data_IF_595991024897
#
_entry.id   IF_595991024897
#
_cell.length_a   1.000
_cell.length_b   1.000
_cell.length_c   1.000
_cell.angle_alpha   90.00
_cell.angle_beta   90.00
_cell.angle_gamma   90.00
#
_symmetry.space_group_name_H-M   'P 1'
#
loop_
_entity.id
_entity.type
_entity.pdbx_description
1 polymer ?
#
# COMPACT_ATOMS: atom_id res chain seq x y z
N UNK A 1 39.77 9.39 -0.63
CA UNK A 1 39.51 7.93 -0.65
C UNK A 1 38.15 7.98 -1.22
N UNK A 2 37.40 7.40 -2.05
CA UNK A 2 35.84 7.09 -2.22
C UNK A 2 35.10 7.18 -1.50
N UNK A 3 34.07 8.47 -1.10
CA UNK A 3 33.01 7.61 0.09
C UNK A 3 31.78 6.58 -0.87
N UNK A 4 31.96 5.52 -0.09
CA UNK A 4 31.73 4.57 -0.52
C UNK A 4 29.84 4.40 -0.53
N UNK A 5 29.54 4.99 -1.60
CA UNK A 5 27.56 4.76 -1.58
C UNK A 5 27.50 3.91 -0.89
N UNK A 6 26.12 3.68 -0.33
CA UNK A 6 25.36 2.77 0.45
C UNK A 6 24.01 2.91 0.30
N UNK A 7 23.57 2.83 -1.06
CA UNK A 7 22.15 2.75 -1.18
C UNK A 7 21.13 2.04 -0.49
N UNK A 8 20.60 2.91 0.20
CA UNK A 8 18.84 2.24 0.44
C UNK A 8 17.61 0.92 -0.05
N UNK A 9 17.76 -0.11 0.65
CA UNK A 9 17.57 -1.23 -0.39
C UNK A 9 15.75 -1.50 -0.30
N UNK A 10 15.00 -1.10 -0.55
CA UNK A 10 13.37 -1.51 -0.14
C UNK A 10 13.07 -2.84 -1.38
N UNK A 11 12.05 -3.76 -1.02
CA UNK A 11 11.43 -4.94 -1.40
C UNK A 11 9.73 -4.89 -1.67
N UNK A 12 9.46 -4.14 -2.51
CA UNK A 12 7.94 -4.36 -2.42
C UNK A 12 7.08 -5.65 -3.42
N UNK A 13 6.55 -6.09 -2.26
CA UNK A 13 5.88 -7.32 -2.20
C UNK A 13 4.03 -7.23 -2.58
N UNK A 14 3.63 -7.41 -3.35
CA UNK A 14 2.05 -7.48 -3.91
C UNK A 14 1.71 -8.78 -3.85
N UNK A 15 0.34 -9.22 -3.63
CA UNK A 15 -0.56 -10.02 -4.00
C UNK A 15 -0.18 -11.23 -3.13
N UNK A 16 -0.01 -11.69 -1.91
CA UNK A 16 0.85 -12.96 -1.63
C UNK A 16 -0.34 -13.61 -1.35
N UNK A 17 -1.73 -12.94 -1.45
CA UNK A 17 -3.30 -13.73 -1.69
C UNK A 17 -3.03 -14.74 -0.75
N UNK A 18 -3.29 -15.19 0.88
CA UNK A 18 -2.60 -16.68 1.38
C UNK A 18 -4.12 -16.98 0.46
N UNK A 19 -3.78 -18.44 -0.24
CA UNK A 19 -4.71 -18.90 -0.76
C UNK A 19 -5.42 -20.03 0.80
N UNK A 20 -7.13 -19.77 0.37
CA UNK A 20 -8.05 -19.91 1.03
C UNK A 20 -9.27 -20.52 0.72
N UNK A 21 -10.37 -20.96 1.00
CA UNK A 21 -11.91 -21.15 0.44
C UNK A 21 -12.35 -20.23 -0.11
N UNK A 22 -12.08 -18.97 -0.46
CA UNK A 22 -12.72 -17.94 -0.95
C UNK A 22 -11.88 -18.14 -2.50
N UNK A 23 -10.68 -18.81 -2.44
CA UNK A 23 -9.65 -18.59 -3.76
C UNK A 23 -10.45 -19.73 -4.75
N UNK A 24 -10.92 -20.90 -4.25
CA UNK A 24 -10.84 -22.18 -5.33
C UNK A 24 -12.25 -22.82 -4.48
N UNK A 25 -13.75 -21.69 -4.89
CA UNK A 25 -15.10 -22.11 -3.73
C UNK A 25 -15.49 -23.55 -4.06
N UNK A 26 -15.61 -24.29 -3.60
CA UNK A 26 -16.12 -25.86 -3.78
C UNK A 26 -14.82 -26.82 -3.95
N UNK A 27 -13.57 -26.20 -3.89
CA UNK A 27 -12.63 -27.43 -3.59
C UNK A 27 -12.32 -28.36 -2.43
N UNK A 28 -12.62 -29.69 -2.80
CA UNK A 28 -13.15 -30.34 -1.36
C UNK A 28 -11.72 -30.72 -0.51
N UNK A 29 -11.93 -31.28 0.79
CA UNK A 29 -11.24 -31.85 1.42
C UNK A 29 -10.53 -33.07 0.51
N UNK A 30 -8.85 -33.64 0.88
CA UNK A 30 -8.09 -33.01 1.68
C UNK A 30 -7.34 -31.61 0.36
N UNK A 31 -8.06 -32.18 -0.98
CA UNK A 31 -7.24 -30.96 -2.01
C UNK A 31 -7.47 -29.39 -1.23
N UNK A 32 -8.65 -28.67 -0.75
CA UNK A 32 -7.65 -27.79 -0.04
C UNK A 32 -6.31 -26.98 0.81
N UNK A 33 -6.62 -28.24 1.71
CA UNK A 33 -5.60 -28.34 2.84
C UNK A 33 -4.37 -27.86 2.33
N UNK A 34 -4.25 -29.60 1.30
CA UNK A 34 -2.77 -29.54 0.31
C UNK A 34 -2.37 -28.23 -0.20
N UNK A 35 -3.44 -27.65 -0.90
CA UNK A 35 -3.16 -26.00 -1.85
C UNK A 35 -3.04 -25.06 -1.25
N UNK A 36 -3.32 -25.06 0.53
CA UNK A 36 -3.12 -24.28 1.44
C UNK A 36 -1.34 -24.04 1.80
N UNK A 37 -1.64 -25.35 2.16
CA UNK A 37 -0.45 -26.07 2.63
C UNK A 37 1.02 -25.42 1.87
N UNK A 38 0.98 -26.32 0.37
CA UNK A 38 2.14 -25.52 -0.24
C UNK A 38 2.25 -24.50 -0.86
N UNK A 39 1.08 -23.91 -0.82
CA UNK A 39 1.27 -22.38 -0.85
C UNK A 39 2.12 -21.51 0.05
N UNK A 40 1.32 -21.92 1.35
CA UNK A 40 2.13 -21.74 2.22
C UNK A 40 3.71 -21.76 2.30
N UNK A 41 3.57 -22.84 1.79
CA UNK A 41 5.52 -23.29 2.03
C UNK A 41 6.55 -22.14 1.22
N UNK A 42 5.65 -22.47 -0.27
CA UNK A 42 6.15 -21.60 -0.92
C UNK A 42 6.47 -19.96 -0.13
N UNK A 43 5.48 -19.63 0.00
CA UNK A 43 5.35 -17.98 0.09
C UNK A 43 6.59 -17.82 1.87
N UNK A 44 6.37 -18.78 2.37
CA UNK A 44 7.70 -18.82 3.15
C UNK A 44 8.99 -19.06 3.24
N UNK A 45 9.38 -19.99 1.69
CA UNK A 45 10.52 -20.18 1.19
C UNK A 45 11.02 -19.26 0.44
N UNK A 46 10.10 -18.76 -0.41
CA UNK A 46 10.81 -17.18 -1.53
C UNK A 46 10.93 -16.08 -0.77
N UNK A 47 10.04 -16.26 0.67
CA UNK A 47 10.33 -14.27 1.54
C UNK A 47 11.78 -14.65 2.65
N UNK A 48 11.50 -15.88 2.81
CA UNK A 48 12.76 -16.52 3.76
C UNK A 48 14.28 -16.79 2.56
N UNK A 49 14.18 -16.77 1.49
CA UNK A 49 15.30 -16.44 0.96
C UNK A 49 15.30 -15.47 0.44
N UNK A 50 14.07 -14.16 -0.18
CA UNK A 50 14.75 -12.74 0.12
C UNK A 50 15.48 -12.12 1.35
N UNK A 51 14.80 -12.66 2.34
CA UNK A 51 15.63 -11.93 3.82
C UNK A 51 16.84 -12.64 3.96
N UNK A 52 17.18 -13.99 3.59
CA UNK A 52 18.67 -14.14 3.67
C UNK A 52 19.36 -14.47 2.57
N UNK A 53 19.28 -13.94 1.28
CA UNK A 53 20.34 -13.76 0.28
C UNK A 53 20.39 -12.31 -0.59
N UNK A 54 19.34 -11.80 0.03
CA UNK A 54 19.19 -10.00 -0.28
C UNK A 54 18.74 -8.97 0.40
N UNK A 55 18.70 -9.52 1.69
CA UNK A 55 18.23 -8.37 2.95
C UNK A 55 17.98 -7.59 2.73
N UNK A 56 16.99 -6.84 2.33
CA UNK A 56 16.68 -5.81 2.04
C UNK A 56 16.46 -4.75 3.06
N UNK A 57 16.59 -3.51 3.27
CA UNK A 57 16.26 -2.84 4.47
C UNK A 57 15.17 -2.24 4.84
N UNK A 58 14.01 -2.26 3.82
CA UNK A 58 12.71 -2.55 4.00
C UNK A 58 11.95 -3.35 3.16
N UNK A 59 10.51 -3.59 3.78
CA UNK A 59 10.06 -4.32 2.72
C UNK A 59 8.54 -3.68 2.78
N UNK A 60 7.87 -3.49 1.89
CA UNK A 60 6.65 -2.84 2.01
C UNK A 60 5.28 -3.69 1.12
N UNK A 61 4.76 -4.58 1.83
CA UNK A 61 3.34 -4.74 1.40
C UNK A 61 2.42 -3.67 0.56
N UNK A 62 2.10 -4.23 -0.69
CA UNK A 62 1.20 -3.57 -1.62
C UNK A 62 -0.31 -3.78 -2.01
N UNK A 63 -0.74 -4.41 -0.66
CA UNK A 63 -1.94 -5.11 -0.85
C UNK A 63 -2.54 -6.50 -0.80
N UNK A 64 -3.78 -6.84 -0.68
CA UNK A 64 -3.97 -8.23 -0.78
C UNK A 64 -3.24 -9.10 -0.52
N UNK A 65 -3.56 -9.24 1.13
CA UNK A 65 -2.61 -10.07 2.10
C UNK A 65 -3.21 -11.28 1.99
N UNK A 66 -4.65 -11.15 1.95
CA UNK A 66 -5.45 -12.84 2.17
C UNK A 66 -6.45 -12.74 0.77
N UNK A 67 -6.70 -13.57 0.43
CA UNK A 67 -7.82 -13.61 -0.78
C UNK A 67 -8.91 -13.62 -0.42
N UNK A 68 -9.60 -14.15 0.90
CA UNK A 68 -10.84 -13.99 1.43
C UNK A 68 -11.24 -13.34 2.53
N UNK A 69 -9.93 -12.19 2.60
CA UNK A 69 -9.64 -11.53 4.21
C UNK A 69 -11.06 -10.53 4.20
N UNK A 70 -12.10 -9.77 3.36
CA UNK A 70 -12.87 -9.12 3.27
C UNK A 70 -14.28 -9.82 3.40
N UNK A 71 -14.30 -11.65 3.18
CA UNK A 71 -15.85 -12.23 3.35
C UNK A 71 -15.32 -13.06 4.68
N UNK A 72 -14.78 -12.77 5.93
CA UNK A 72 -14.83 -13.34 7.10
C UNK A 72 -15.77 -12.26 7.65
N UNK A 73 -16.49 -13.03 8.62
CA UNK A 73 -17.06 -12.06 9.29
C UNK A 73 -16.65 -11.66 10.30
N UNK A 74 -17.21 -10.16 11.05
CA UNK A 74 -16.52 -9.84 12.16
C UNK A 74 -17.94 -9.98 13.09
N UNK A 75 -17.28 -8.99 14.39
CA UNK A 75 -18.72 -9.10 15.54
C UNK A 75 -20.08 -8.27 15.01
N UNK A 76 -19.87 -7.49 13.90
CA UNK A 76 -20.52 -6.66 13.58
C UNK A 76 -20.61 -6.76 11.85
N UNK A 77 -20.81 -7.55 11.70
CA UNK A 77 -20.35 -7.50 9.82
C UNK A 77 -20.71 -9.17 9.74
N UNK A 78 -21.29 -9.73 8.02
CA UNK A 78 -21.43 -11.05 8.04
C UNK A 78 -20.93 -10.74 6.40
N UNK A 79 -20.22 -11.76 5.75
CA UNK A 79 -20.22 -11.72 4.12
C UNK A 79 -21.56 -11.67 3.46
N UNK A 80 -21.41 -11.17 2.05
CA UNK A 80 -22.49 -10.74 1.62
C UNK A 80 -22.96 -11.90 0.89
N UNK A 81 -21.77 -12.53 -0.07
CA UNK A 81 -22.00 -14.04 -0.23
C UNK A 81 -22.62 -15.08 0.47
N UNK A 82 -23.83 -15.50 0.56
CA UNK A 82 -24.27 -16.66 1.55
C UNK A 82 -23.51 -17.66 1.62
N UNK A 83 -22.73 -18.05 0.77
CA UNK A 83 -21.56 -19.51 0.93
C UNK A 83 -20.32 -18.99 1.95
N UNK A 84 -19.70 -18.00 2.06
CA UNK A 84 -19.32 -17.82 2.98
C UNK A 84 -19.51 -17.02 4.55
N UNK A 85 -20.76 -17.00 4.91
CA UNK A 85 -21.26 -16.30 6.17
C UNK A 85 -21.04 -18.13 7.25
N UNK A 86 -20.49 -18.81 6.64
CA UNK A 86 -19.93 -19.73 8.08
C UNK A 86 -18.78 -19.55 8.49
N UNK A 87 -18.04 -18.90 8.05
CA UNK A 87 -16.17 -17.99 8.34
C UNK A 87 -16.52 -16.86 9.02
N UNK A 88 -15.78 -17.15 9.97
CA UNK A 88 -16.07 -16.36 11.10
C UNK A 88 -14.64 -15.35 11.14
N UNK A 89 -15.07 -14.39 12.60
CA UNK A 89 -13.69 -13.77 13.57
C UNK A 89 -12.49 -14.64 13.63
N UNK A 90 -13.06 -15.90 13.95
CA UNK A 90 -12.00 -16.91 14.38
C UNK A 90 -11.11 -17.25 13.46
N UNK A 91 -12.08 -17.59 12.43
CA UNK A 91 -11.38 -18.11 10.32
C UNK A 91 -10.30 -16.66 10.84
N UNK A 92 -10.50 -15.63 10.07
CA UNK A 92 -9.75 -14.72 10.00
C UNK A 92 -8.50 -14.60 10.93
N UNK A 93 -8.68 -14.71 12.19
CA UNK A 93 -7.53 -14.78 12.92
C UNK A 93 -6.75 -15.81 12.91
N UNK A 94 -7.17 -16.95 12.19
CA UNK A 94 -6.28 -18.31 12.00
C UNK A 94 -5.58 -17.81 10.86
N UNK A 95 -5.87 -17.08 10.12
CA UNK A 95 -5.49 -16.54 8.74
C UNK A 95 -4.69 -14.97 9.11
N UNK A 96 -4.54 -14.87 9.92
CA UNK A 96 -3.73 -13.12 10.01
C UNK A 96 -2.68 -14.48 11.23
N UNK A 97 -2.59 -15.56 11.75
CA UNK A 97 -1.50 -16.35 11.97
C UNK A 97 -0.69 -16.82 11.15
N UNK A 98 -1.36 -17.02 10.26
CA UNK A 98 -0.32 -18.38 8.70
C UNK A 98 0.37 -16.95 8.12
N UNK A 99 -0.23 -15.48 8.04
CA UNK A 99 0.62 -14.75 7.41
C UNK A 99 1.82 -14.00 8.40
N UNK A 100 1.81 -14.47 9.68
CA UNK A 100 2.26 -13.47 10.54
C UNK A 100 3.82 -15.07 10.47
N UNK A 101 3.28 -16.16 10.27
CA UNK A 101 3.99 -17.42 10.46
C UNK A 101 4.91 -17.35 9.17
N UNK A 102 4.26 -16.80 7.94
CA UNK A 102 5.15 -17.06 7.01
C UNK A 102 6.03 -15.48 6.45
N UNK A 103 5.75 -14.45 7.00
CA UNK A 103 6.31 -13.12 6.92
C UNK A 103 7.05 -12.81 7.91
N UNK A 104 6.30 -12.88 9.25
CA UNK A 104 6.92 -12.07 10.57
C UNK A 104 7.61 -12.47 11.09
N UNK A 105 7.71 -13.71 11.12
CA UNK A 105 8.69 -14.65 11.95
C UNK A 105 9.57 -15.15 11.41
N UNK A 106 10.08 -14.75 9.64
CA UNK A 106 10.82 -15.11 9.06
C UNK A 106 11.57 -13.32 8.64
N UNK A 107 10.72 -12.20 9.50
CA UNK A 107 11.86 -11.06 9.01
C UNK A 107 13.28 -11.00 9.25
N UNK A 108 12.84 -11.52 10.44
CA UNK A 108 14.63 -11.26 11.32
C UNK A 108 15.79 -12.43 10.85
N UNK A 109 15.46 -12.89 9.96
CA UNK A 109 16.49 -13.55 8.91
C UNK A 109 17.75 -13.19 8.18
N UNK A 110 16.84 -11.98 7.68
CA UNK A 110 17.58 -10.63 7.10
C UNK A 110 18.57 -10.12 7.93
N UNK A 111 18.52 -10.35 9.63
CA UNK A 111 19.09 -9.10 10.50
C UNK A 111 20.52 -9.16 10.30
N UNK A 112 21.29 -10.23 9.26
CA UNK A 112 22.49 -10.32 9.34
C UNK A 112 23.25 -9.42 8.36
N UNK A 113 22.26 -8.25 7.64
CA UNK A 113 22.49 -7.40 6.56
C UNK A 113 22.15 -6.31 6.91
N UNK A 114 21.79 -5.95 8.49
CA UNK A 114 21.60 -4.40 8.96
C UNK A 114 22.69 -3.39 8.53
N UNK A 115 22.40 -2.35 8.25
CA UNK A 115 23.56 -1.91 7.90
C UNK A 115 23.03 -0.21 8.35
N UNK A 116 21.50 0.22 8.38
CA UNK A 116 21.34 1.31 8.67
C UNK A 116 20.89 1.15 9.99
N UNK A 117 21.57 2.29 10.88
CA UNK A 117 21.30 2.42 12.53
C UNK A 117 20.12 2.62 13.10
N UNK A 118 19.42 2.79 12.53
CA UNK A 118 17.40 2.83 12.09
C UNK A 118 17.11 1.42 12.19
N UNK A 119 17.76 0.54 12.12
CA UNK A 119 17.43 -1.00 11.66
C UNK A 119 16.74 -1.01 10.51
N UNK A 120 15.77 -2.50 10.28
CA UNK A 120 15.56 -2.78 8.65
C UNK A 120 14.09 -2.39 9.28
N UNK A 121 13.03 -1.75 8.43
CA UNK A 121 11.70 -2.14 8.25
C UNK A 121 10.53 -2.80 7.80
N UNK A 122 9.74 -3.36 8.16
CA UNK A 122 8.79 -4.52 7.52
C UNK A 122 7.07 -3.42 7.81
N UNK A 123 6.42 -3.18 6.66
CA UNK A 123 5.26 -2.24 6.41
C UNK A 123 4.53 -2.94 5.60
N UNK A 124 3.20 -3.36 6.28
CA UNK A 124 2.14 -4.23 5.84
C UNK A 124 0.93 -3.53 6.06
N UNK A 125 0.55 -2.46 6.41
CA UNK A 125 -0.74 -1.70 6.78
C UNK A 125 -1.03 -1.41 4.90
N UNK A 126 -0.89 -1.89 4.13
CA UNK A 126 -1.29 -0.93 3.10
C UNK A 126 -2.43 -2.15 2.66
N UNK A 127 -4.17 -2.17 2.09
CA UNK A 127 -4.96 -2.92 2.31
C UNK A 127 -4.72 -3.35 0.30
N UNK A 128 -5.96 -4.35 0.32
CA UNK A 128 -5.92 -4.29 -1.39
C UNK A 128 -7.85 -4.59 -1.25
N UNK A 129 -8.42 -5.15 -1.90
CA UNK A 129 -9.50 -5.24 -2.24
C UNK A 129 -9.95 -6.69 -1.77
N UNK A 130 -9.21 -7.49 -2.01
CA UNK A 130 -9.63 -9.15 -0.83
C UNK A 130 -9.76 -8.45 0.35
N UNK A 131 -8.39 -7.47 0.66
CA UNK A 131 -8.13 -7.89 2.41
C UNK A 131 -9.75 -6.84 2.98
N UNK A 132 -10.14 -5.64 2.34
CA UNK A 132 -11.20 -5.03 2.70
C UNK A 132 -12.60 -5.19 1.49
N UNK A 133 -12.70 -5.23 0.81
CA UNK A 133 -13.56 -5.05 -0.32
C UNK A 133 -13.14 -3.59 -1.23
N UNK A 134 -14.10 -3.45 -2.00
CA UNK A 134 -13.77 -2.15 -2.92
C UNK A 134 -14.89 -1.34 -2.77
N UNK A 135 -14.43 0.00 -3.02
CA UNK A 135 -15.42 1.40 -3.01
C UNK A 135 -16.75 1.22 -1.44
N UNK A 136 -17.93 1.58 -2.14
CA UNK A 136 -19.37 1.26 -1.23
C UNK A 136 -19.59 -0.30 -0.91
N UNK A 137 -18.86 -1.47 -1.36
CA UNK A 137 -18.63 -2.57 -1.13
C UNK A 137 -18.30 -2.95 0.18
N UNK A 138 -17.18 -1.65 0.91
CA UNK A 138 -16.54 -1.83 1.88
C UNK A 138 -17.00 -2.11 3.21
N UNK A 139 -17.02 -2.89 4.05
CA UNK A 139 -18.13 -3.02 5.55
C UNK A 139 -16.93 -2.24 6.69
N UNK A 140 -16.81 -1.33 7.25
CA UNK A 140 -16.46 -0.52 8.23
C UNK A 140 -15.60 -1.76 9.64
N UNK A 141 -16.31 -2.36 9.96
CA UNK A 141 -15.70 -3.49 10.80
C UNK A 141 -14.97 -4.25 9.95
N UNK A 142 -14.64 -4.60 8.78
CA UNK A 142 -13.83 -5.56 8.24
C UNK A 142 -12.48 -4.74 8.12
N UNK A 143 -12.33 -3.15 7.71
CA UNK A 143 -11.55 -2.61 7.41
C UNK A 143 -10.62 -2.16 8.82
N UNK A 144 -11.68 -2.01 9.90
CA UNK A 144 -11.18 -1.42 11.32
C UNK A 144 -10.57 -2.37 11.69
N UNK A 145 -10.76 -3.72 11.68
CA UNK A 145 -10.43 -5.16 12.01
C UNK A 145 -8.75 -5.05 11.21
N UNK A 146 -8.97 -4.88 10.12
CA UNK A 146 -7.80 -4.96 9.30
C UNK A 146 -6.40 -3.97 10.12
N UNK A 147 -7.29 -2.37 10.23
CA UNK A 147 -6.33 -1.65 11.00
C UNK A 147 -6.05 -1.55 12.18
N UNK A 148 -6.77 -2.56 12.64
CA UNK A 148 -6.07 -2.92 14.30
C UNK A 148 -4.90 -3.90 14.43
N UNK A 149 -4.80 -4.84 13.19
CA UNK A 149 -3.83 -6.11 13.44
C UNK A 149 -2.08 -4.83 12.56
N UNK A 150 -3.00 -5.24 11.27
CA UNK A 150 -1.62 -4.07 10.37
C UNK A 150 -1.31 -3.03 10.36
N UNK A 151 -2.12 -2.07 11.17
CA UNK A 151 -1.53 -0.54 11.54
C UNK A 151 -2.74 0.35 10.11
N UNK A 152 -2.34 1.59 10.63
CA UNK A 152 -3.18 2.59 9.72
C UNK A 152 -2.67 2.03 8.06
N UNK A 153 -3.77 2.04 7.19
CA UNK A 153 -3.85 2.35 5.97
C UNK A 153 -3.01 3.51 5.26
N UNK A 154 -3.36 4.43 5.63
CA UNK A 154 -3.46 6.04 5.30
C UNK A 154 -2.28 5.98 6.01
N UNK A 155 -0.94 6.35 5.60
CA UNK A 155 0.58 7.06 6.46
C UNK A 155 1.37 7.19 5.31
N UNK A 156 2.59 8.17 6.38
CA UNK A 156 3.81 9.14 5.83
C UNK A 156 4.83 8.15 6.37
N UNK A 157 5.71 7.71 5.27
CA UNK A 157 6.92 7.12 5.89
C UNK A 157 8.32 7.94 5.58
N UNK A 158 9.08 8.18 6.02
CA UNK A 158 10.90 8.40 5.67
C UNK A 158 11.69 7.17 5.75
N UNK A 159 11.85 6.67 4.92
CA UNK A 159 12.81 5.10 4.14
C UNK A 159 14.11 6.04 3.19
N UNK A 160 15.52 5.51 3.53
CA UNK A 160 16.25 5.56 2.74
C UNK A 160 16.12 7.39 2.57
N UNK A 161 15.95 8.15 3.11
CA UNK A 161 15.44 9.81 2.92
C UNK A 161 14.54 10.08 1.88
N UNK A 162 14.04 8.94 1.18
CA UNK A 162 12.69 9.33 0.31
C UNK A 162 11.23 9.11 1.47
N UNK A 163 10.32 10.21 1.26
CA UNK A 163 9.01 10.13 1.98
C UNK A 163 7.92 9.35 1.21
N UNK A 164 7.72 8.08 1.68
CA UNK A 164 6.66 7.29 1.15
C UNK A 164 5.14 7.41 1.63
N UNK A 165 4.19 7.95 0.64
CA UNK A 165 3.18 7.71 1.42
C UNK A 165 1.88 6.83 0.69
N UNK A 166 1.24 6.07 1.71
CA UNK A 166 0.57 4.99 1.56
C UNK A 166 -0.69 5.48 1.88
N UNK A 167 -1.56 4.89 0.79
CA UNK A 167 -3.09 5.89 0.78
C UNK A 167 -3.54 4.21 0.05
N UNK A 168 -4.93 4.58 1.29
CA UNK A 168 -6.28 3.42 0.86
C UNK A 168 -7.03 3.53 -0.07
N UNK A 169 -6.75 3.40 -1.19
CA UNK A 169 -7.31 3.76 -2.21
C UNK A 169 -8.58 2.72 -2.54
N UNK A 170 -9.02 1.69 -1.95
CA UNK A 170 -10.05 0.28 -2.22
C UNK A 170 -10.99 1.86 -1.36
N UNK A 171 -10.63 2.12 -0.36
CA UNK A 171 -11.73 2.69 0.25
C UNK A 171 -12.23 4.69 -0.41
N UNK A 172 -11.19 5.10 -0.42
CA UNK A 172 -11.19 6.27 -1.38
C UNK A 172 -11.95 6.12 -2.57
N UNK A 173 -12.03 5.01 -3.64
CA UNK A 173 -13.15 4.62 -4.71
C UNK A 173 -13.89 4.34 -3.94
N UNK A 174 -14.75 4.65 -3.05
CA UNK A 174 -16.04 5.03 -2.65
C UNK A 174 -16.71 6.34 -2.44
N UNK A 175 -15.94 7.35 -3.02
CA UNK A 175 -16.05 8.38 -3.34
C UNK A 175 -16.71 8.98 -4.43
N UNK A 176 -16.66 8.11 -5.79
CA UNK A 176 -17.21 8.14 -7.03
C UNK A 176 -18.34 6.84 -7.49
N UNK A 177 -18.63 6.37 -6.36
CA UNK A 177 -19.79 5.75 -6.63
C UNK A 177 -20.78 5.58 -5.42
N UNK A 178 -22.19 5.45 -6.62
CA UNK A 178 -23.47 5.45 -5.88
C UNK A 178 -23.84 5.03 -4.94
N UNK A 179 -24.19 5.46 -3.58
CA UNK A 179 -24.62 5.19 -2.39
C UNK A 179 -25.55 4.05 -2.60
N UNK A 180 -25.35 2.31 -2.25
CA UNK A 180 -25.99 1.62 -2.34
C UNK A 180 -27.35 1.12 -2.03
N UNK A 181 -28.05 2.07 -1.08
CA UNK A 181 -29.49 1.67 -0.61
C UNK A 181 -29.87 2.95 -1.43
N UNK A 182 -29.16 4.15 -1.58
CA UNK A 182 -30.66 5.41 -2.08
C UNK A 182 -29.79 5.06 -3.47
N UNK A 183 -29.20 4.55 -4.26
CA UNK A 183 -28.45 4.99 -5.50
C UNK A 183 -27.99 6.32 -5.54
N UNK A 184 -27.80 7.34 -4.52
CA UNK A 184 -27.13 9.00 -4.60
C UNK A 184 -25.65 8.99 -5.21
N UNK A 185 -25.74 9.49 -6.11
CA UNK A 185 -24.54 9.78 -6.87
C UNK A 185 -23.80 11.33 -5.64
N UNK A 186 -24.70 11.84 -4.79
CA UNK A 186 -24.32 13.02 -4.39
C UNK A 186 -24.30 14.52 -5.02
N UNK A 187 -24.57 14.25 -6.43
CA UNK A 187 -24.69 15.66 -6.83
C UNK A 187 -26.40 16.60 -6.89
N UNK A 188 -26.54 16.62 -5.97
CA UNK A 188 -27.61 17.00 -5.45
C UNK A 188 -27.26 18.84 -4.84
N UNK A 189 -28.60 18.94 -4.25
CA UNK A 189 -27.98 20.89 -3.85
C UNK A 189 -26.92 20.90 -2.76
N UNK A 190 -25.91 20.53 -2.32
CA UNK A 190 -25.05 20.46 -1.69
C UNK A 190 -25.22 20.37 0.16
N UNK A 191 -26.87 20.06 0.45
CA UNK A 191 -27.27 20.21 1.75
C UNK A 191 -27.35 18.94 2.78
N UNK A 192 -26.89 17.23 2.27
CA UNK A 192 -27.01 16.17 2.70
C UNK A 192 -25.56 15.85 2.58
N UNK A 193 -25.66 14.55 3.06
CA UNK A 193 -24.08 13.96 3.65
C UNK A 193 -23.65 13.40 2.12
N UNK A 194 -22.62 13.41 1.89
CA UNK A 194 -22.12 12.50 0.60
C UNK A 194 -22.13 11.48 0.99
N UNK A 195 -22.23 10.16 -0.42
CA UNK A 195 -22.70 9.22 -0.43
C UNK A 195 -21.61 8.02 0.04
N UNK A 196 -21.58 6.95 0.86
CA UNK A 196 -20.45 6.30 0.97
C UNK A 196 -19.37 7.28 2.12
N UNK A 197 -19.28 8.39 2.65
CA UNK A 197 -18.62 9.23 3.15
C UNK A 197 -17.76 8.63 4.43
N UNK A 198 -18.47 7.79 5.54
CA UNK A 198 -17.67 7.10 6.59
C UNK A 198 -16.76 5.64 5.93
N UNK A 199 -16.93 5.90 4.56
CA UNK A 199 -15.89 4.54 4.16
C UNK A 199 -14.87 5.70 3.66
N UNK A 200 -14.72 6.86 2.72
CA UNK A 200 -13.70 7.43 2.05
C UNK A 200 -12.61 8.20 2.94
N UNK A 201 -13.93 9.23 3.61
CA UNK A 201 -13.58 10.48 4.90
C UNK A 201 -12.25 10.14 5.20
N UNK A 202 -11.64 9.07 5.79
CA UNK A 202 -10.90 8.78 6.80
C UNK A 202 -9.08 9.45 5.58
N UNK A 203 -9.53 8.53 4.70
CA UNK A 203 -8.54 8.67 3.71
C UNK A 203 -8.75 10.16 2.84
N UNK A 204 -9.69 10.39 2.48
CA UNK A 204 -9.34 11.93 1.90
C UNK A 204 -8.94 13.05 2.94
N UNK A 205 -9.32 13.24 4.40
CA UNK A 205 -9.03 13.98 5.37
C UNK A 205 -7.60 13.90 5.53
N UNK A 206 -6.87 12.62 5.21
CA UNK A 206 -5.49 12.30 5.30
C UNK A 206 -4.68 13.05 4.32
N UNK A 207 -5.41 13.08 3.02
CA UNK A 207 -4.87 13.51 1.88
C UNK A 207 -4.68 14.78 1.79
N UNK A 208 -6.00 15.46 2.20
CA UNK A 208 -5.96 16.84 2.50
C UNK A 208 -5.22 17.52 3.11
N UNK A 209 -4.59 16.84 4.50
CA UNK A 209 -3.20 17.54 5.42
C UNK A 209 -2.10 16.91 5.09
N UNK A 210 -1.90 16.05 4.14
CA UNK A 210 -0.97 15.48 2.95
C UNK A 210 0.59 16.08 3.78
N UNK A 211 0.47 18.04 3.43
CA UNK A 211 1.41 19.02 3.66
C UNK A 211 1.88 18.79 5.22
N UNK A 212 0.90 18.31 6.08
CA UNK A 212 1.71 18.78 7.43
C UNK A 212 1.96 17.32 8.04
N UNK A 213 1.42 15.60 7.22
CA UNK A 213 1.82 14.45 8.00
C UNK A 213 3.23 14.67 7.29
N UNK A 214 3.67 15.04 5.47
CA UNK A 214 4.63 14.94 5.00
C UNK A 214 5.51 15.39 6.29
N UNK A 215 5.39 16.77 6.40
CA UNK A 215 6.36 17.94 7.22
C UNK A 215 6.58 17.00 8.42
N UNK A 216 6.28 16.70 9.09
CA UNK A 216 5.81 15.84 10.41
C UNK A 216 7.11 14.80 10.28
N UNK A 217 6.93 13.90 9.31
CA UNK A 217 7.65 12.86 8.87
C UNK A 217 8.98 12.86 8.70
N UNK A 218 9.17 14.19 7.48
CA UNK A 218 10.66 14.52 7.45
C UNK A 218 11.61 15.27 8.28
N UNK A 219 10.85 16.09 9.50
CA UNK A 219 11.30 16.69 10.68
C UNK A 219 11.86 15.56 11.27
N UNK A 220 10.93 14.78 12.04
CA UNK A 220 11.42 13.29 12.80
C UNK A 220 12.41 12.53 11.94
N UNK A 221 12.55 12.10 10.74
CA UNK A 221 13.32 11.73 10.07
C UNK A 221 14.66 12.44 10.03
N UNK A 222 14.58 13.66 9.83
CA UNK A 222 16.10 14.16 9.88
C UNK A 222 16.51 14.52 11.50
N UNK A 223 15.63 14.92 12.34
CA UNK A 223 15.91 14.92 13.73
C UNK A 223 16.10 13.05 14.04
N UNK A 224 15.85 12.20 13.91
CA UNK A 224 16.73 10.66 14.31
C UNK A 224 17.91 10.92 13.33
N UNK A 225 18.50 11.30 12.20
CA UNK A 225 19.53 11.17 11.64
C UNK A 225 20.80 11.94 12.28
N UNK A 226 20.15 13.81 12.55
CA UNK A 226 21.00 14.58 13.34
C UNK A 226 21.45 14.14 15.35
N UNK A 227 20.78 12.57 14.99
CA UNK A 227 20.80 12.29 16.70
C UNK A 227 20.50 12.84 17.53
N UNK A 228 19.20 13.47 17.45
CA UNK A 228 18.87 14.54 18.78
C UNK A 228 17.33 13.69 18.88
N UNK A 229 16.86 14.16 20.15
CA UNK A 229 16.29 13.29 21.07
C UNK A 229 15.10 14.34 21.07
N UNK A 230 13.84 14.05 21.71
CA UNK A 230 12.59 14.52 21.51
C UNK A 230 12.70 16.33 21.35
N UNK A 231 11.70 16.69 20.13
CA UNK A 231 12.09 18.13 19.77
C UNK A 231 11.05 19.15 21.00
N UNK A 232 10.06 18.29 21.97
CA UNK A 232 9.03 18.85 22.72
C UNK A 232 10.08 19.75 23.85
N UNK A 233 10.16 20.73 23.67
CA UNK A 233 10.72 21.43 24.74
C UNK A 233 9.65 21.78 25.56
N UNK A 234 9.61 21.30 26.78
CA UNK A 234 9.00 21.99 27.76
C UNK A 234 9.38 23.15 28.31
N UNK A 235 8.12 24.08 28.78
CA UNK A 235 8.60 25.40 29.70
C UNK A 235 9.14 24.66 31.12
N UNK A 236 10.19 24.90 31.52
CA UNK A 236 10.89 24.57 32.82
C UNK A 236 10.18 25.59 33.78
N UNK A 237 8.70 25.50 34.25
CA UNK A 237 7.81 26.43 34.49
C UNK A 237 6.55 26.03 34.74
N UNK A 238 5.89 26.36 36.45
CA UNK A 238 4.47 25.35 36.51
C UNK A 238 3.67 26.38 35.70
N UNK A 239 2.59 25.63 35.26
CA UNK A 239 1.82 26.32 34.37
C UNK A 239 0.68 25.41 34.64
N UNK A 240 -0.23 26.54 34.59
CA UNK A 240 -1.85 25.68 35.04
C UNK A 240 -2.25 24.48 34.07
N UNK A 241 -3.17 23.78 34.53
CA UNK A 241 -3.74 22.45 33.64
C UNK A 241 -4.48 22.72 32.31
N UNK A 242 -4.77 24.28 31.73
CA UNK A 242 -5.50 24.30 30.60
C UNK A 242 -4.69 24.98 29.89
N UNK A 243 -3.02 25.64 30.57
CA UNK A 243 -1.97 26.18 29.83
C UNK A 243 -1.34 25.07 28.60
N UNK A 244 -0.81 25.36 27.34
CA UNK A 244 0.56 24.48 27.04
C UNK A 244 1.54 24.59 27.49
N UNK A 245 2.30 23.31 27.79
CA UNK A 245 3.61 23.20 28.09
C UNK A 245 4.56 23.26 27.12
N UNK A 246 4.19 23.67 25.95
CA UNK A 246 5.12 23.33 25.02
C UNK A 246 5.89 24.36 24.60
N UNK A 247 7.00 24.68 24.68
CA UNK A 247 7.71 25.90 24.48
C UNK A 247 7.91 26.57 22.74
N UNK A 248 7.89 25.18 21.57
CA UNK A 248 7.85 25.50 20.72
C UNK A 248 7.10 24.93 20.13
N UNK A 249 5.76 24.64 18.71
CA UNK A 249 6.20 23.70 17.75
C UNK A 249 6.14 24.85 16.73
N UNK A 250 7.44 24.75 15.98
CA UNK A 250 7.57 24.94 14.50
C UNK A 250 6.64 24.84 13.36
N UNK A 251 5.78 24.96 12.92
CA UNK A 251 5.36 24.70 11.80
C UNK A 251 6.31 23.32 11.35
N UNK A 252 6.12 22.25 11.20
CA UNK A 252 7.04 21.90 10.41
C UNK A 252 6.91 22.06 8.72
N UNK A 253 8.04 22.75 8.66
CA UNK A 253 8.49 22.91 7.35
C UNK A 253 8.79 21.72 6.28
N UNK A 254 8.57 21.34 5.13
CA UNK A 254 9.03 20.08 4.44
C UNK A 254 9.89 20.56 3.71
N UNK A 255 11.15 19.51 4.48
CA UNK A 255 12.44 19.70 3.89
C UNK A 255 12.74 19.43 2.20
N UNK A 256 10.80 18.79 1.28
CA UNK A 256 11.37 18.64 0.24
C UNK A 256 11.92 17.06 -0.20
N UNK A 257 11.88 15.93 0.56
CA UNK A 257 12.32 14.97 0.00
C UNK A 257 11.69 14.49 -1.08
N UNK A 258 12.37 13.40 -2.13
CA UNK A 258 11.35 12.93 -3.11
C UNK A 258 10.46 11.91 -2.93
N UNK A 259 9.14 11.98 -3.17
CA UNK A 259 8.17 11.48 -2.99
C UNK A 259 7.52 10.26 -3.70
N UNK A 260 7.34 9.39 -2.87
CA UNK A 260 6.91 7.92 -3.58
C UNK A 260 5.70 7.49 -2.96
N UNK A 261 4.57 7.01 -3.94
CA UNK A 261 3.60 6.49 -3.53
C UNK A 261 2.58 5.49 -3.50
N UNK A 262 2.59 5.39 -2.94
CA UNK A 262 1.93 3.54 -2.93
C UNK A 262 0.89 3.21 -2.49
N UNK A 263 0.14 2.42 -3.43
CA UNK A 263 -1.43 1.89 -3.54
C UNK A 263 -1.79 0.47 -4.18
N UNK A 264 -2.50 0.06 -3.54
CA UNK A 264 -2.86 -1.39 -4.03
C UNK A 264 -3.39 -0.97 -5.32
N UNK A 265 -4.37 -0.35 -5.69
CA UNK A 265 -5.26 -0.28 -7.35
C UNK A 265 -4.40 1.03 -8.22
N UNK A 266 -3.91 0.66 -9.01
CA UNK A 266 -2.91 1.11 -10.08
C UNK A 266 -3.82 3.10 -10.57
N UNK A 267 -3.07 3.96 -10.47
CA UNK A 267 -3.76 4.83 -11.26
C UNK A 267 -4.36 4.94 -12.78
N UNK A 268 -4.62 5.53 -12.86
CA UNK A 268 -5.69 5.89 -14.41
C UNK A 268 -4.75 6.18 -15.27
N UNK A 269 -4.97 5.32 -16.26
CA UNK A 269 -4.35 5.19 -18.07
C UNK A 269 -5.52 5.27 -18.71
N UNK A 270 -4.65 5.88 -19.69
CA UNK A 270 -5.52 5.58 -20.99
C UNK A 270 -5.93 4.45 -21.39
N UNK A 271 -6.80 3.68 -21.64
CA UNK A 271 -7.24 2.08 -22.37
C UNK A 271 -6.19 2.30 -23.93
N UNK A 272 -5.26 0.61 -23.65
CA UNK A 272 -4.32 0.94 -24.49
C UNK A 272 -3.14 0.84 -24.28
N UNK A 273 -2.96 1.61 -23.10
CA UNK A 273 -1.21 1.95 -22.54
C UNK A 273 -0.80 0.89 -22.37
N UNK A 274 0.33 0.76 -22.76
CA UNK A 274 1.55 -0.28 -22.59
C UNK A 274 2.15 -0.48 -21.70
N UNK A 275 2.45 -2.21 -20.86
CA UNK A 275 2.79 -2.09 -20.16
C UNK A 275 4.35 -2.35 -19.76
N UNK A 276 4.50 -2.50 -21.21
CA UNK A 276 6.10 -2.50 -21.66
C UNK A 276 6.47 -4.17 -21.88
N UNK A 277 7.56 -4.41 -21.74
CA UNK A 277 8.30 -5.49 -22.28
C UNK A 277 7.83 -6.86 -21.14
N UNK A 278 8.42 -6.18 -19.97
CA UNK A 278 8.49 -7.41 -18.39
C UNK A 278 6.97 -8.11 -18.40
N UNK A 279 6.08 -7.53 -18.52
CA UNK A 279 4.53 -8.31 -19.06
C UNK A 279 4.72 -9.88 -19.23
N UNK A 280 4.97 -10.75 -18.48
CA UNK A 280 4.48 -12.01 -18.91
C UNK A 280 3.59 -12.82 -19.28
N UNK A 281 2.40 -12.30 -18.91
CA UNK A 281 1.09 -12.88 -19.58
C UNK A 281 0.88 -12.08 -20.65
N UNK A 282 0.70 -11.20 -20.72
CA UNK A 282 0.55 -10.43 -22.25
C UNK A 282 1.78 -9.64 -23.14
N UNK A 283 2.98 -10.57 -23.25
CA UNK A 283 3.97 -9.39 -23.47
C UNK A 283 3.98 -8.69 -25.06
N UNK A 284 4.47 -7.67 -25.36
CA UNK A 284 4.28 -6.52 -25.93
C UNK A 284 4.11 -7.14 -27.94
N UNK A 285 2.91 -6.83 -28.58
CA UNK A 285 2.54 -7.63 -29.59
C UNK A 285 3.91 -6.65 -30.43
N UNK A 286 4.54 -5.86 -30.99
CA UNK A 286 5.27 -5.01 -31.08
C UNK A 286 6.48 -4.24 -30.48
N UNK A 287 7.49 -3.89 -31.01
CA UNK A 287 8.26 -3.18 -30.58
C UNK A 287 8.10 -1.73 -30.40
N UNK A 288 7.68 -0.81 -29.41
CA UNK A 288 7.56 1.02 -29.61
C UNK A 288 6.11 1.15 -30.37
N UNK A 289 5.21 0.42 -29.57
CA UNK A 289 3.54 0.58 -29.77
C UNK A 289 3.40 1.70 -28.65
N UNK A 290 2.64 2.85 -29.28
CA UNK A 290 2.32 3.75 -28.35
C UNK A 290 0.85 3.72 -27.80
N UNK A 291 0.05 2.39 -28.17
CA UNK A 291 -1.32 2.12 -28.16
C UNK A 291 -1.12 0.18 -28.09
N UNK A 292 -1.31 -0.47 -27.05
CA UNK A 292 -0.91 -2.17 -27.02
C UNK A 292 -2.28 -2.87 -26.45
N UNK A 293 -3.00 -3.07 -26.72
CA UNK A 293 -4.89 -3.48 -26.08
C UNK A 293 -4.40 -4.73 -25.25
N UNK A 294 -3.30 -5.41 -26.09
CA UNK A 294 -3.12 -6.96 -25.42
C UNK A 294 -2.07 -6.62 -24.27
N UNK A 295 -0.82 -5.71 -24.12
CA UNK A 295 -0.37 -5.41 -23.56
C UNK A 295 -0.80 -4.46 -22.36
N UNK A 296 -1.55 -3.96 -22.35
CA UNK A 296 -2.43 -3.38 -21.29
C UNK A 296 -2.76 -3.69 -20.36
N UNK A 297 -3.15 -3.14 -19.38
CA UNK A 297 -3.91 -3.50 -18.21
C UNK A 297 -5.38 -2.95 -18.54
N UNK A 298 -6.60 -3.95 -18.97
CA UNK A 298 -7.66 -4.47 -18.84
C UNK A 298 -8.67 -3.03 -18.26
N UNK A 299 -9.25 -2.10 -18.75
CA UNK A 299 -10.27 -1.51 -18.43
C UNK A 299 -11.45 -2.05 -17.92
N UNK A 300 -11.48 -2.60 -17.09
CA UNK A 300 -12.29 -3.37 -16.09
C UNK A 300 -12.66 -2.96 -14.73
N UNK A 301 -14.08 -3.31 -14.21
CA UNK A 301 -14.69 -3.16 -12.89
C UNK A 301 -15.62 -4.09 -12.83
N UNK A 302 -16.29 -4.15 -11.78
CA UNK A 302 -17.29 -5.40 -11.15
C UNK A 302 -18.00 -5.42 -9.61
N UNK A 303 -17.67 -6.44 -8.97
CA UNK A 303 -18.30 -6.63 -7.93
C UNK A 303 -17.39 -6.27 -7.03
N UNK A 304 -17.05 -5.31 -6.46
CA UNK A 304 -16.10 -5.38 -5.24
C UNK A 304 -14.10 -5.50 -5.99
N UNK A 305 -14.17 -5.16 -7.32
CA UNK A 305 -13.10 -4.84 -7.83
C UNK A 305 -12.62 -3.91 -8.92
N UNK A 306 -11.64 -2.81 -9.02
CA UNK A 306 -11.43 -2.07 -10.33
C UNK A 306 -10.23 -2.15 -10.56
N UNK A 307 -9.82 -2.13 -11.95
CA UNK A 307 -8.44 -2.24 -12.72
C UNK A 307 -7.45 -1.57 -12.48
N UNK A 308 -8.03 -0.22 -12.43
CA UNK A 308 -7.49 0.86 -12.44
C UNK A 308 -8.14 1.95 -11.68
N UNK A 309 -7.83 3.19 -11.01
CA UNK A 309 -8.67 3.83 -10.27
C UNK A 309 -9.44 4.96 -11.63
N UNK A 310 -9.90 5.91 -10.93
CA UNK A 310 -11.07 6.69 -11.24
C UNK A 310 -9.84 7.66 -12.01
N UNK A 311 -9.97 8.54 -13.42
CA UNK A 311 -9.30 10.31 -13.40
C UNK A 311 -9.57 10.59 -12.50
N UNK A 312 -10.75 11.09 -11.65
CA UNK A 312 -11.01 11.77 -10.42
C UNK A 312 -10.04 11.79 -9.55
N UNK A 313 -10.20 10.53 -8.77
CA UNK A 313 -9.63 9.98 -7.49
C UNK A 313 -7.95 10.16 -8.11
N UNK A 314 -7.37 9.72 -9.44
CA UNK A 314 -6.26 9.70 -9.23
C UNK A 314 -5.57 11.22 -9.57
N UNK A 315 -6.23 11.99 -9.57
CA UNK A 315 -5.70 13.34 -9.84
C UNK A 315 -5.93 14.41 -8.48
N UNK A 316 -6.97 13.79 -7.52
CA UNK A 316 -6.85 14.17 -6.16
C UNK A 316 -5.68 13.69 -5.52
N UNK A 317 -5.11 12.47 -5.50
CA UNK A 317 -4.41 11.47 -4.83
C UNK A 317 -2.92 12.83 -5.54
N UNK A 318 -2.61 12.38 -6.69
CA UNK A 318 -1.35 12.78 -7.37
C UNK A 318 -1.03 14.69 -6.79
N UNK A 319 -2.39 15.64 -7.04
CA UNK A 319 -2.64 16.76 -6.75
C UNK A 319 -1.96 17.01 -5.40
N UNK A 320 -2.58 16.33 -4.40
CA UNK A 320 -2.48 16.02 -2.71
C UNK A 320 -1.31 15.80 -2.25
N UNK A 321 -0.46 14.32 -2.89
CA UNK A 321 0.93 14.28 -2.92
C UNK A 321 1.70 15.30 -3.02
N UNK A 322 1.75 16.24 -4.31
CA UNK A 322 2.38 17.13 -4.47
C UNK A 322 3.37 16.81 -6.10
N UNK A 323 4.11 17.98 -5.80
CA UNK A 323 5.25 18.40 -7.10
C UNK A 323 6.39 17.61 -7.09
N UNK A 324 6.67 17.01 -5.45
CA UNK A 324 8.16 16.06 -5.32
C UNK A 324 7.51 14.53 -5.53
N UNK A 325 6.37 14.33 -6.24
CA UNK A 325 6.12 12.87 -6.65
C UNK A 325 7.18 12.41 -7.92
N UNK A 326 7.74 11.45 -7.51
CA UNK A 326 9.04 10.94 -8.43
C UNK A 326 8.79 9.44 -9.34
N UNK A 327 8.02 9.00 -8.19
CA UNK A 327 7.93 7.13 -8.62
C UNK A 327 6.76 6.55 -7.54
N UNK A 328 6.17 5.84 -8.52
CA UNK A 328 4.78 5.29 -7.53
C UNK A 328 5.11 3.37 -7.88
N UNK A 329 4.28 3.16 -6.86
CA UNK A 329 4.45 1.71 -6.76
C UNK A 329 2.95 0.67 -6.46
N UNK A 330 2.20 0.13 -7.54
CA UNK A 330 1.04 -0.59 -7.60
C UNK A 330 0.71 -2.11 -7.40
N UNK A 331 -0.17 -2.86 -7.14
CA UNK A 331 -0.21 -4.49 -6.35
C UNK A 331 -1.39 -5.01 -7.81
N UNK A 332 -2.23 -4.93 -7.55
CA UNK A 332 -3.56 -5.27 -8.26
C UNK A 332 -3.35 -5.67 -9.43
N UNK A 333 -2.89 -6.10 -10.32
CA UNK A 333 -2.95 -6.48 -11.78
C UNK A 333 -2.02 -7.63 -11.62
N UNK A 334 -1.47 -8.56 -10.68
CA UNK A 334 -0.66 -9.23 -10.54
C UNK A 334 0.92 -9.75 -11.67
N UNK A 335 0.69 -8.82 -12.85
CA UNK A 335 2.01 -8.98 -13.55
C UNK A 335 2.64 -7.51 -13.65
N UNK A 336 3.86 -7.56 -14.08
CA UNK A 336 4.38 -6.61 -13.84
C UNK A 336 3.97 -5.52 -15.32
N UNK A 337 3.69 -3.98 -14.85
CA UNK A 337 3.39 -3.05 -15.41
C UNK A 337 4.19 -1.74 -15.53
N UNK A 338 5.12 -1.14 -16.25
CA UNK A 338 5.69 0.33 -15.91
C UNK A 338 5.06 0.92 -16.98
N UNK A 339 5.08 1.97 -16.91
CA UNK A 339 4.56 3.84 -17.26
C UNK A 339 4.80 5.00 -16.83
N UNK A 340 4.69 5.93 -17.18
CA UNK A 340 5.53 6.91 -16.92
C UNK A 340 3.96 7.97 -17.41
N UNK A 341 3.55 8.69 -15.90
CA UNK A 341 2.29 9.55 -16.41
C UNK A 341 2.48 10.97 -16.54
N UNK A 342 2.69 11.14 -18.09
CA UNK A 342 3.39 12.23 -18.40
C UNK A 342 2.37 13.57 -18.17
N UNK A 343 0.89 13.25 -17.87
CA UNK A 343 -0.49 14.13 -17.35
C UNK A 343 -0.18 14.90 -16.00
N UNK A 344 1.16 14.92 -15.27
CA UNK A 344 1.11 15.05 -13.86
C UNK A 344 2.94 15.72 -14.23
N UNK A 345 3.20 16.79 -12.83
CA UNK A 345 4.32 17.65 -13.42
C UNK A 345 5.27 16.17 -12.42
N UNK A 346 6.40 16.27 -13.01
CA UNK A 346 7.65 15.47 -12.81
C UNK A 346 7.30 14.39 -13.78
N UNK A 347 6.22 13.83 -14.21
CA UNK A 347 5.65 12.81 -14.72
C UNK A 347 6.47 11.79 -14.28
N UNK A 348 5.84 11.55 -12.95
CA UNK A 348 6.17 9.71 -12.22
C UNK A 348 6.62 8.68 -13.04
N UNK A 349 7.04 7.31 -12.93
CA UNK A 349 6.78 6.26 -12.92
C UNK A 349 6.01 5.92 -12.04
N UNK A 350 5.04 4.65 -12.90
CA UNK A 350 4.34 3.91 -12.04
C UNK A 350 4.59 2.51 -12.20
N UNK A 351 5.31 1.68 -11.42
CA UNK A 351 5.39 0.15 -11.80
C UNK A 351 4.39 -0.50 -10.88
N UNK A 352 3.19 -1.21 -11.21
CA UNK A 352 2.69 -2.60 -10.65
C UNK A 352 3.34 -3.52 -10.59
N UNK A 353 3.40 -4.05 -9.37
CA UNK A 353 4.46 -5.09 -9.17
C UNK A 353 3.91 -6.45 -9.41
N UNK A 354 4.64 -7.28 -9.83
CA UNK A 354 4.55 -8.64 -9.74
C UNK A 354 3.91 -9.59 -8.44
N UNK A 355 2.76 -10.38 -8.44
CA UNK A 355 2.17 -10.61 -7.71
C UNK A 355 3.72 -11.86 -7.09
N UNK A 356 3.86 -11.93 -5.64
CA UNK A 356 4.43 -12.63 -4.99
C UNK A 356 4.02 -14.55 -5.27
N UNK A 357 2.46 -14.42 -5.14
CA UNK A 357 2.01 -15.43 -5.20
C UNK A 357 1.82 -16.44 -6.45
N UNK A 358 2.14 -17.61 -6.46
CA UNK A 358 1.87 -18.46 -8.01
C UNK A 358 0.69 -19.28 -8.10
N UNK A 359 -0.28 -18.69 -6.99
CA UNK A 359 -1.68 -19.08 -7.36
C UNK A 359 -2.38 -18.13 -8.22
N UNK A 360 -1.57 -16.84 -8.63
CA UNK A 360 -2.06 -15.57 -9.26
C UNK A 360 -1.89 -15.39 -10.60
N UNK A 361 -1.97 -16.72 -11.17
CA UNK A 361 -2.31 -16.64 -12.91
C UNK A 361 -1.15 -16.13 -13.42
N UNK A 362 -0.10 -16.00 -12.75
CA UNK A 362 1.63 -15.52 -13.42
C UNK A 362 1.95 -17.30 -12.96
N UNK A 363 3.28 -16.98 -14.63
CA UNK A 363 3.57 -18.29 -14.21
C UNK A 363 5.52 -18.32 -13.33
N UNK A 364 6.26 -17.11 -13.17
CA UNK A 364 6.96 -16.62 -12.43
C UNK A 364 6.56 -15.45 -11.35
N UNK A 365 6.62 -16.02 -10.20
CA UNK A 365 6.12 -14.80 -9.24
C UNK A 365 7.28 -14.17 -9.09
N UNK A 366 7.02 -12.53 -8.56
CA UNK A 366 8.47 -11.79 -8.32
C UNK A 366 7.92 -10.79 -7.19
N UNK A 367 9.07 -9.68 -7.26
CA UNK A 367 9.24 -8.69 -6.14
C UNK A 367 9.50 -7.53 -6.99
N UNK A 368 9.92 -6.37 -6.81
CA UNK A 368 10.34 -5.45 -7.08
C UNK A 368 11.39 -5.10 -5.82
N UNK A 369 12.85 -4.85 -6.24
CA UNK A 369 13.90 -4.23 -5.38
C UNK A 369 14.19 -2.81 -5.84
N UNK A 370 14.17 -1.94 -5.55
CA UNK A 370 14.66 -0.68 -5.31
C UNK A 370 15.54 -0.68 -4.49
N UNK A 371 16.83 0.20 -5.42
CA UNK A 371 17.77 0.99 -4.19
C UNK A 371 17.46 2.56 -4.54
N UNK A 372 17.49 2.89 -3.34
CA UNK A 372 17.47 4.50 -3.24
C UNK A 372 18.55 5.03 -2.45
N UNK A 373 18.97 6.20 -3.25
CA UNK A 373 20.01 7.02 -3.56
C UNK A 373 19.49 8.52 -3.19
N UNK A 374 19.60 9.10 -2.16
CA UNK A 374 19.30 10.44 -1.80
C UNK A 374 20.36 11.09 -0.42
N UNK A 375 21.39 10.99 -0.54
CA UNK A 375 22.55 11.50 0.34
C UNK A 375 21.81 13.74 0.75
N UNK A 376 21.75 13.40 1.99
CA UNK A 376 21.23 14.67 2.27
C UNK A 376 22.45 15.21 3.67
N UNK A 377 22.47 16.62 3.61
CA UNK A 377 23.22 17.81 5.18
C UNK A 377 21.87 17.18 6.09
N UNK A 378 21.85 16.47 6.82
CA UNK A 378 20.95 16.00 8.27
C UNK A 378 20.38 17.44 9.08
N UNK A 379 21.39 18.62 8.97
CA UNK A 379 21.47 19.70 9.72
C UNK A 379 19.77 20.75 8.98
N UNK A 380 20.13 20.32 7.42
CA UNK A 380 19.27 21.27 7.13
C UNK A 380 18.04 20.52 5.74
N UNK A 381 18.76 19.18 5.34
CA UNK A 381 17.61 17.96 4.89
C UNK A 381 17.52 18.34 3.20
N UNK A 382 18.71 19.02 2.72
CA UNK A 382 19.12 19.21 1.65
C UNK A 382 20.52 18.59 0.58
N UNK A 383 20.58 18.40 -0.36
CA UNK A 383 21.28 17.57 -0.68
C UNK A 383 23.12 17.61 -0.87
#
# INVERSE_FOLDING_TARGET
MASRCNPHHVAFIADPQLVDPHTYPGRPWPLSTLTVKFTDQYLRRSFSSLQQELGPDSVLFLGDLFDGGREWSTQHSESPEGRYRKYDDRFWKREFHRFVKIFVDTWNEGDGHIRHPVGRRLLTGLPGNHDLGFGSGIQTPVRDRFQSFFGKSNRVDVIGNHTFVSVDTVSLSAMDQPDPETGSSGTGSGDGTQPNEHIWRETQDFLDRMNVHRGRAEVEALRMLGNQSEGRRFQHRAMDILEPSLAHTAAPEIAGFPTILLSHVPLYRRPATPCGPYRERHPPSSPNLEEDERNAIPMGRGYQYQNVLTPTISRDIVSKVGPNLVQMYSGDDHDYCEMSHHEFSGSPTEITVKSLSWAMGIRQPGFVLTSLWNPIDPATGQP
#
